data_IF_175810146465
#
_entry.id   IF_175810146465
#
_cell.length_a   1.000
_cell.length_b   1.000
_cell.length_c   1.000
_cell.angle_alpha   90.00
_cell.angle_beta   90.00
_cell.angle_gamma   90.00
#
_symmetry.space_group_name_H-M   'P 1'
#
loop_
_entity.id
_entity.type
_entity.pdbx_description
1 polymer ?
#
# COMPACT_ATOMS: atom_id res chain seq x y z
N UNK A 1 76.02 59.19 -45.63
CA UNK A 1 74.88 57.89 -45.72
C UNK A 1 74.90 57.24 -45.13
N UNK A 2 73.50 56.97 -44.39
CA UNK A 2 72.90 56.39 -43.17
C UNK A 2 72.28 55.41 -43.70
N UNK A 3 71.84 54.01 -43.44
CA UNK A 3 71.44 52.89 -44.29
C UNK A 3 70.15 52.75 -42.91
N UNK A 4 69.03 52.79 -43.16
CA UNK A 4 67.74 52.91 -42.61
C UNK A 4 67.87 51.16 -41.67
N UNK A 5 67.39 50.87 -40.83
CA UNK A 5 67.40 49.68 -39.61
C UNK A 5 65.97 49.01 -39.96
N UNK A 6 65.96 47.54 -39.76
CA UNK A 6 64.50 46.81 -40.15
C UNK A 6 64.26 46.36 -39.15
N UNK A 7 62.80 46.79 -38.28
CA UNK A 7 62.41 46.48 -37.42
C UNK A 7 61.31 45.35 -37.44
N UNK A 8 62.01 44.16 -37.13
CA UNK A 8 61.00 42.98 -37.06
C UNK A 8 59.74 42.93 -36.15
N UNK A 9 58.74 42.70 -36.55
CA UNK A 9 57.74 42.74 -35.75
C UNK A 9 57.71 40.89 -35.15
N UNK A 10 57.31 41.87 -33.33
CA UNK A 10 57.22 40.38 -32.24
C UNK A 10 55.45 39.94 -32.77
N UNK A 11 55.87 38.59 -32.73
CA UNK A 11 54.43 37.98 -33.11
C UNK A 11 53.72 38.01 -31.38
N UNK A 12 53.10 38.32 -30.81
CA UNK A 12 52.28 37.79 -29.92
C UNK A 12 51.83 36.65 -29.84
N UNK A 13 52.41 35.43 -29.28
CA UNK A 13 51.06 34.11 -28.55
C UNK A 13 50.04 34.23 -27.86
N UNK A 14 49.01 34.28 -28.12
CA UNK A 14 48.03 34.55 -26.98
C UNK A 14 47.84 32.87 -26.75
N UNK A 15 48.21 32.93 -25.39
CA UNK A 15 48.30 31.32 -24.88
C UNK A 15 46.44 31.38 -24.49
N UNK A 16 45.64 30.78 -25.21
CA UNK A 16 44.24 30.75 -24.43
C UNK A 16 44.44 29.26 -23.78
N UNK A 17 43.89 29.70 -22.41
CA UNK A 17 43.89 28.80 -21.14
C UNK A 17 42.29 27.54 -21.06
N UNK A 18 42.87 26.72 -21.75
CA UNK A 18 41.33 25.91 -21.65
C UNK A 18 41.15 25.34 -20.07
N UNK A 19 40.15 26.18 -19.91
CA UNK A 19 39.64 25.85 -18.11
C UNK A 19 38.86 24.67 -18.90
N UNK A 20 39.38 23.59 -18.93
CA UNK A 20 38.09 22.43 -18.37
C UNK A 20 37.44 22.26 -17.33
N UNK A 21 36.89 22.64 -17.39
CA UNK A 21 35.53 22.24 -16.30
C UNK A 21 35.05 20.92 -16.01
N UNK A 22 35.85 20.23 -15.06
CA UNK A 22 35.72 19.29 -14.44
C UNK A 22 34.08 19.30 -14.12
N UNK A 23 32.83 18.97 -14.40
CA UNK A 23 31.97 18.56 -14.24
C UNK A 23 32.06 17.28 -13.85
N UNK A 24 31.62 17.82 -12.20
CA UNK A 24 32.00 16.10 -11.00
C UNK A 24 30.30 16.09 -11.76
N UNK A 25 30.46 14.01 -12.08
CA UNK A 25 29.59 13.63 -11.96
C UNK A 25 29.04 13.44 -10.51
N UNK A 26 27.38 13.76 -10.71
CA UNK A 26 26.85 13.37 -9.00
C UNK A 26 27.41 11.69 -8.65
N UNK A 27 28.27 12.15 -7.61
CA UNK A 27 28.61 10.51 -7.03
C UNK A 27 27.13 10.43 -6.47
N UNK A 28 27.06 9.42 -7.01
CA UNK A 28 25.40 8.54 -6.24
C UNK A 28 26.10 8.07 -5.27
N UNK A 29 25.74 8.55 -4.26
CA UNK A 29 25.99 7.77 -2.78
C UNK A 29 25.57 6.68 -2.69
N UNK A 30 26.20 5.65 -2.34
CA UNK A 30 26.30 3.94 -2.32
C UNK A 30 25.40 4.18 -1.02
N UNK A 31 23.82 3.05 -1.23
CA UNK A 31 23.01 3.45 0.09
C UNK A 31 22.61 1.98 -0.30
N UNK A 32 21.70 1.75 0.92
CA UNK A 32 21.21 0.29 0.53
C UNK A 32 19.70 0.46 0.76
N UNK A 33 18.73 0.06 0.37
CA UNK A 33 16.99 0.15 0.42
C UNK A 33 16.07 0.25 1.65
N UNK A 34 16.91 -0.87 2.07
CA UNK A 34 16.56 -1.13 3.32
C UNK A 34 15.69 -0.44 4.83
N UNK A 35 15.88 0.91 4.37
CA UNK A 35 15.48 2.42 5.34
C UNK A 35 15.07 2.98 4.65
N UNK A 36 14.41 2.93 3.33
CA UNK A 36 13.74 3.85 1.90
C UNK A 36 12.24 2.73 2.52
N UNK A 37 11.18 4.62 2.16
CA UNK A 37 9.64 3.88 1.99
C UNK A 37 9.57 5.49 1.15
N UNK A 38 8.26 5.06 0.60
CA UNK A 38 7.77 6.42 -0.09
C UNK A 38 6.09 7.06 0.50
N UNK A 39 5.98 8.36 0.66
CA UNK A 39 4.54 9.10 0.61
C UNK A 39 4.31 9.15 -0.76
N UNK A 40 3.14 8.61 -0.73
CA UNK A 40 1.92 9.26 -1.99
C UNK A 40 1.62 10.45 -1.45
N UNK A 41 1.85 11.62 -2.00
CA UNK A 41 1.14 13.32 -2.17
C UNK A 41 0.05 13.25 -3.40
N UNK A 42 -0.82 13.02 -2.51
CA UNK A 42 -2.08 13.30 -3.71
C UNK A 42 -2.28 14.31 -4.59
N UNK A 43 -2.19 15.71 -4.10
CA UNK A 43 -2.63 16.95 -4.27
C UNK A 43 -1.53 17.22 -5.98
N UNK A 44 -0.20 17.05 -5.60
CA UNK A 44 0.70 16.61 -6.74
C UNK A 44 1.05 15.77 -7.89
N UNK A 45 0.66 14.61 -7.83
CA UNK A 45 0.63 13.25 -8.39
C UNK A 45 2.12 12.79 -8.12
N UNK A 46 2.40 12.87 -7.27
CA UNK A 46 3.50 12.45 -6.78
C UNK A 46 3.80 11.36 -5.78
N UNK A 47 5.38 11.20 -5.85
CA UNK A 47 5.85 9.87 -4.85
C UNK A 47 6.84 10.93 -3.83
N UNK A 48 7.21 11.03 -2.66
CA UNK A 48 8.29 11.23 -2.23
C UNK A 48 9.10 9.74 -1.31
N UNK A 49 10.01 10.26 -1.56
CA UNK A 49 11.36 9.06 -1.63
C UNK A 49 11.95 9.46 -0.32
N UNK A 50 11.45 8.37 1.13
CA UNK A 50 11.97 8.83 2.35
C UNK A 50 13.00 8.16 3.00
N UNK A 51 13.82 8.78 3.81
CA UNK A 51 15.19 7.97 4.51
C UNK A 51 14.18 7.96 6.15
N UNK A 52 13.46 6.33 6.10
CA UNK A 52 13.29 6.37 7.49
C UNK A 52 14.41 6.63 9.06
N UNK A 53 15.82 6.21 8.35
CA UNK A 53 16.17 6.41 9.54
C UNK A 53 16.82 7.73 10.17
N UNK A 54 16.62 8.51 9.25
CA UNK A 54 17.43 10.15 9.05
C UNK A 54 15.80 10.89 9.24
N UNK A 55 14.73 9.78 9.29
CA UNK A 55 13.33 11.10 9.02
C UNK A 55 13.25 11.97 7.87
N UNK A 56 13.95 11.90 7.21
CA UNK A 56 13.95 13.06 5.74
C UNK A 56 13.41 12.62 4.71
N UNK A 57 12.93 13.75 4.19
CA UNK A 57 12.63 13.04 2.26
C UNK A 57 13.90 13.26 1.43
N UNK A 58 13.94 12.41 0.81
CA UNK A 58 15.59 12.04 0.04
C UNK A 58 15.27 13.05 -1.40
N UNK A 59 13.59 12.98 -2.11
CA UNK A 59 13.98 13.21 -3.18
C UNK A 59 11.95 12.88 -3.55
N UNK A 60 11.43 13.90 -4.81
CA UNK A 60 10.28 13.85 -5.35
C UNK A 60 10.10 13.30 -6.37
N UNK A 61 9.46 12.65 -6.61
CA UNK A 61 9.02 11.45 -7.89
C UNK A 61 7.76 11.99 -8.40
N UNK A 62 7.57 13.07 -9.55
CA UNK A 62 6.58 13.65 -10.27
C UNK A 62 6.30 13.01 -11.28
N UNK A 63 4.92 13.16 -12.03
CA UNK A 63 4.18 12.80 -13.30
C UNK A 63 3.68 11.27 -13.26
N UNK A 64 3.53 10.80 -11.99
CA UNK A 64 2.58 9.49 -11.68
C UNK A 64 1.41 9.54 -12.18
N UNK A 65 0.81 10.83 -12.46
CA UNK A 65 -0.98 10.79 -12.58
C UNK A 65 -1.82 11.14 -11.40
N UNK A 66 -3.13 10.74 -11.59
CA UNK A 66 -4.03 10.80 -10.65
C UNK A 66 -3.57 9.88 -9.77
N UNK A 67 -3.34 10.23 -8.52
CA UNK A 67 -2.71 9.16 -7.26
C UNK A 67 -3.45 9.56 -6.14
N UNK A 68 -4.94 9.95 -6.40
CA UNK A 68 -6.47 10.84 -5.50
C UNK A 68 -6.94 9.22 -4.66
N UNK A 69 -6.69 8.07 -5.32
CA UNK A 69 -6.56 6.68 -4.87
C UNK A 69 -5.52 5.90 -5.10
N UNK A 70 -4.37 6.08 -4.63
CA UNK A 70 -3.09 4.99 -5.20
C UNK A 70 -2.02 4.13 -3.91
N UNK A 71 -1.87 2.99 -4.03
CA UNK A 71 -1.03 2.07 -3.47
C UNK A 71 0.62 1.86 -4.21
N UNK A 72 1.28 1.18 -3.35
CA UNK A 72 2.63 1.27 -4.17
C UNK A 72 3.14 -0.32 -3.42
N UNK A 73 3.63 -1.31 -3.97
CA UNK A 73 3.96 -2.38 -4.19
C UNK A 73 5.86 -2.16 -4.14
N UNK A 74 6.30 -3.18 -3.58
CA UNK A 74 8.17 -2.93 -4.42
C UNK A 74 7.91 -3.97 -5.13
N UNK A 75 9.04 -4.39 -5.53
CA UNK A 75 10.31 -5.20 -6.15
C UNK A 75 10.86 -6.00 -5.59
N UNK A 76 10.68 -7.40 -5.52
CA UNK A 76 11.27 -8.39 -4.31
C UNK A 76 12.83 -8.03 -3.44
N UNK A 77 13.70 -7.41 -4.56
CA UNK A 77 14.94 -6.62 -3.81
C UNK A 77 15.15 -5.19 -3.43
N UNK A 78 13.92 -5.12 -3.37
CA UNK A 78 13.07 -3.10 -2.72
C UNK A 78 14.06 -2.64 -3.69
N UNK A 79 14.35 -2.19 -4.73
CA UNK A 79 14.76 -1.37 -5.50
C UNK A 79 13.40 -0.43 -6.30
N UNK A 80 12.50 -1.09 -6.64
CA UNK A 80 11.86 -0.52 -7.70
C UNK A 80 10.26 -0.43 -6.63
N UNK A 81 9.61 0.63 -6.99
CA UNK A 81 8.10 0.85 -6.75
C UNK A 81 6.95 0.83 -7.00
N UNK A 82 6.51 0.13 -7.86
CA UNK A 82 4.93 0.15 -8.60
C UNK A 82 4.56 1.17 -7.87
N UNK A 83 3.62 2.01 -8.67
CA UNK A 83 3.22 3.00 -8.33
C UNK A 83 1.65 2.40 -9.19
N UNK A 84 0.01 2.26 -8.34
CA UNK A 84 -0.49 2.34 -8.87
C UNK A 84 -1.78 3.57 -8.27
N UNK A 85 -1.86 4.16 -10.36
CA UNK A 85 -2.65 5.16 -9.66
C UNK A 85 -4.28 5.13 -10.31
N UNK A 86 -5.05 6.02 -9.65
CA UNK A 86 -6.50 5.81 -10.04
C UNK A 86 -6.77 5.63 -11.58
N UNK A 87 -5.92 6.58 -12.07
CA UNK A 87 -6.39 6.92 -13.61
C UNK A 87 -5.66 5.54 -14.32
N UNK A 88 -5.61 4.37 -13.46
CA UNK A 88 -5.47 3.62 -14.47
C UNK A 88 -4.05 3.34 -15.05
N UNK A 89 -3.17 4.18 -14.70
CA UNK A 89 -1.83 4.30 -14.45
C UNK A 89 -0.73 3.40 -13.58
N UNK A 90 0.29 2.55 -14.20
CA UNK A 90 0.90 1.53 -13.15
C UNK A 90 2.30 2.32 -13.71
N UNK A 91 3.11 2.57 -12.91
CA UNK A 91 4.22 2.72 -13.09
C UNK A 91 5.32 2.41 -12.16
N UNK A 92 6.73 1.80 -13.24
CA UNK A 92 7.57 1.67 -11.51
C UNK A 92 8.87 2.81 -11.74
N UNK A 93 9.15 2.93 -10.61
CA UNK A 93 9.98 4.01 -10.19
C UNK A 93 11.60 3.38 -9.09
N UNK A 94 12.66 3.74 -10.00
CA UNK A 94 13.88 3.04 -9.18
C UNK A 94 13.89 3.94 -8.01
N UNK A 95 13.91 3.87 -7.22
CA UNK A 95 14.28 4.37 -5.17
C UNK A 95 15.23 4.68 -4.87
N UNK A 96 16.73 4.38 -6.14
CA UNK A 96 17.73 5.23 -5.69
C UNK A 96 18.17 6.24 -6.78
N UNK A 97 17.39 6.26 -7.68
CA UNK A 97 17.62 7.22 -8.85
C UNK A 97 16.73 8.29 -8.66
N UNK A 98 15.18 8.10 -8.45
CA UNK A 98 14.11 8.82 -8.24
C UNK A 98 13.42 8.90 -9.67
N UNK A 99 13.75 8.14 -10.40
CA UNK A 99 13.54 8.01 -11.41
C UNK A 99 12.01 7.09 -12.42
N UNK A 100 11.48 7.77 -13.03
CA UNK A 100 10.20 7.00 -13.28
C UNK A 100 10.88 6.15 -14.33
N UNK A 101 10.85 4.41 -14.37
CA UNK A 101 11.84 3.76 -15.22
C UNK A 101 10.80 3.31 -16.93
N UNK A 102 9.63 3.18 -16.11
CA UNK A 102 8.40 2.73 -17.10
C UNK A 102 7.02 2.96 -16.52
N UNK A 103 6.61 3.58 -17.53
CA UNK A 103 5.00 4.15 -17.07
C UNK A 103 4.02 3.49 -18.35
N UNK A 104 2.64 2.72 -18.02
CA UNK A 104 1.64 2.22 -18.73
C UNK A 104 0.28 2.78 -18.55
N UNK A 105 -0.52 3.02 -19.46
CA UNK A 105 -2.33 3.46 -19.03
C UNK A 105 -2.80 2.29 -19.44
N UNK A 106 -2.75 1.35 -18.24
CA UNK A 106 -3.71 0.21 -18.39
C UNK A 106 -4.97 -0.45 -18.58
N UNK A 107 -5.59 1.23 -18.04
CA UNK A 107 -6.86 0.32 -17.87
C UNK A 107 -7.63 2.02 -17.37
N UNK A 108 -9.17 2.21 -17.23
CA UNK A 108 -9.53 3.49 -16.94
C UNK A 108 -9.40 4.33 -15.52
N UNK A 109 -9.55 2.38 -14.30
CA UNK A 109 -9.67 2.88 -12.86
C UNK A 109 -8.83 2.12 -12.41
N UNK A 110 -7.73 1.88 -11.97
CA UNK A 110 -7.45 0.89 -10.82
C UNK A 110 -7.31 1.32 -9.22
N UNK A 111 -7.51 0.55 -8.62
CA UNK A 111 -6.91 1.13 -6.92
C UNK A 111 -6.21 0.12 -6.18
N UNK A 112 -5.20 -0.82 -7.35
CA UNK A 112 -3.80 -1.26 -6.37
C UNK A 112 -3.37 -2.67 -7.06
N UNK A 113 -2.58 -3.45 -6.56
CA UNK A 113 -2.04 -4.58 -6.88
C UNK A 113 -1.12 -5.05 -6.31
N UNK A 114 -0.73 -6.50 -6.53
CA UNK A 114 0.23 -6.83 -6.32
C UNK A 114 1.62 -7.84 -6.86
N UNK A 115 2.35 -8.18 -6.60
CA UNK A 115 4.10 -8.19 -6.66
C UNK A 115 3.80 -10.06 -6.89
N UNK A 116 3.78 -10.39 -7.81
CA UNK A 116 4.37 -12.50 -7.65
C UNK A 116 5.04 -12.66 -7.07
N UNK A 117 5.56 -14.32 -6.24
CA UNK A 117 6.24 -14.38 -4.70
C UNK A 117 7.68 -14.41 -5.28
N UNK A 118 7.76 -14.94 -7.01
CA UNK A 118 8.96 -15.34 -7.94
C UNK A 118 9.51 -13.45 -8.17
N UNK A 119 8.87 -12.55 -8.31
CA UNK A 119 9.04 -10.72 -8.54
C UNK A 119 8.69 -10.95 -10.12
N UNK A 120 8.13 -11.56 -10.73
CA UNK A 120 8.70 -11.77 -12.06
C UNK A 120 7.26 -10.90 -12.68
N UNK A 121 6.45 -10.98 -11.79
CA UNK A 121 5.13 -10.14 -12.62
C UNK A 121 4.90 -9.39 -11.60
N UNK A 122 3.64 -8.31 -12.41
CA UNK A 122 2.80 -7.09 -11.60
C UNK A 122 1.70 -7.49 -12.01
N UNK A 123 0.82 -7.48 -10.82
CA UNK A 123 -1.03 -7.85 -10.80
C UNK A 123 -1.33 -6.05 -10.62
N UNK A 124 -2.36 -5.64 -11.16
CA UNK A 124 -3.42 -4.83 -11.34
C UNK A 124 -5.06 -5.31 -11.09
N UNK A 125 -5.00 -4.52 -9.73
CA UNK A 125 -7.06 -4.58 -9.67
C UNK A 125 -7.83 -3.77 -10.35
N UNK A 126 -8.53 -4.38 -11.33
CA UNK A 126 -9.13 -2.93 -12.08
C UNK A 126 -10.68 -2.71 -11.71
N UNK A 127 -11.10 -1.39 -11.14
CA UNK A 127 -12.75 -1.19 -11.13
C UNK A 127 -12.93 -1.14 -12.33
N UNK A 128 -12.70 -0.39 -13.23
CA UNK A 128 -12.97 -0.51 -14.96
C UNK A 128 -12.08 -0.26 -16.08
N UNK A 129 -12.05 -1.41 -16.92
CA UNK A 129 -13.39 -2.30 -16.87
C UNK A 129 -13.70 -3.81 -15.68
N UNK A 130 -12.62 -3.91 -14.91
CA UNK A 130 -13.09 -4.84 -14.00
C UNK A 130 -12.25 -6.14 -14.46
N UNK A 131 -11.31 -6.94 -13.65
CA UNK A 131 -10.16 -7.55 -14.19
C UNK A 131 -9.09 -7.43 -13.69
N UNK A 132 -8.37 -8.33 -13.61
CA UNK A 132 -6.88 -8.40 -13.39
C UNK A 132 -5.78 -8.12 -14.11
N UNK A 133 -5.19 -7.57 -14.82
CA UNK A 133 -4.15 -7.48 -15.90
C UNK A 133 -2.37 -7.94 -14.73
N UNK A 134 -1.99 -8.95 -15.78
CA UNK A 134 -0.19 -8.77 -15.37
C UNK A 134 0.30 -9.05 -16.25
N UNK A 135 1.35 -7.66 -15.72
CA UNK A 135 2.65 -7.32 -16.41
C UNK A 135 3.68 -7.72 -16.10
N UNK A 136 4.39 -8.19 -16.78
CA UNK A 136 6.23 -7.92 -16.74
C UNK A 136 6.24 -7.13 -15.56
N UNK A 137 7.52 -7.70 -14.33
CA UNK A 137 7.72 -6.25 -13.27
C UNK A 137 9.10 -6.02 -14.08
N UNK A 138 9.94 -6.05 -15.43
CA UNK A 138 10.93 -5.60 -15.36
C UNK A 138 10.57 -4.51 -16.53
N UNK A 139 9.70 -4.95 -17.83
CA UNK A 139 9.39 -3.82 -18.67
C UNK A 139 7.94 -3.48 -19.03
N UNK A 140 6.59 -3.72 -17.82
CA UNK A 140 5.54 -3.39 -17.90
C UNK A 140 4.75 -4.04 -18.87
N UNK A 141 5.48 -5.08 -19.54
CA UNK A 141 4.34 -5.12 -21.04
C UNK A 141 3.42 -6.29 -20.48
N UNK A 142 2.18 -6.58 -21.06
CA UNK A 142 0.89 -7.04 -20.52
C UNK A 142 1.37 -8.25 -20.78
N UNK A 143 1.57 -9.50 -20.23
CA UNK A 143 1.47 -10.81 -20.04
C UNK A 143 -0.31 -11.45 -19.92
N UNK A 144 -0.76 -11.09 -19.39
CA UNK A 144 -2.30 -11.33 -19.61
C UNK A 144 -3.44 -10.87 -18.75
N UNK A 145 -4.74 -10.80 -19.37
CA UNK A 145 -5.78 -9.92 -18.66
C UNK A 145 -7.41 -11.03 -18.26
N UNK A 146 -7.13 -11.20 -16.79
CA UNK A 146 -8.23 -11.96 -16.67
C UNK A 146 -9.36 -11.00 -16.51
N UNK A 147 -10.65 -11.29 -16.99
CA UNK A 147 -11.93 -10.66 -16.81
C UNK A 147 -12.41 -11.03 -15.69
N UNK A 148 -12.82 -10.30 -14.76
CA UNK A 148 -14.02 -10.40 -13.47
C UNK A 148 -15.18 -10.57 -14.34
N UNK A 149 -15.80 -12.00 -14.76
CA UNK A 149 -16.77 -12.22 -15.31
C UNK A 149 -17.91 -12.51 -14.54
N UNK A 150 -19.32 -12.05 -14.18
CA UNK A 150 -20.16 -12.58 -13.58
C UNK A 150 -21.44 -12.99 -14.18
N UNK A 151 -22.74 -13.45 -13.78
CA UNK A 151 -24.29 -13.15 -14.32
C UNK A 151 -24.77 -12.73 -13.51
N UNK A 152 -25.39 -11.54 -13.69
CA UNK A 152 -26.05 -11.12 -12.72
C UNK A 152 -27.30 -11.53 -12.31
N UNK A 153 -28.22 -11.16 -11.70
CA UNK A 153 -29.79 -12.14 -11.49
C UNK A 153 -30.97 -12.02 -12.68
N UNK A 154 -30.79 -11.48 -13.59
CA UNK A 154 -31.32 -11.49 -14.99
C UNK A 154 -30.90 -12.35 -15.51
N UNK A 155 -29.47 -13.06 -15.72
CA UNK A 155 -28.65 -14.04 -16.24
C UNK A 155 -27.85 -13.34 -17.36
N UNK A 156 -27.38 -11.52 -17.36
CA UNK A 156 -26.27 -10.94 -17.94
C UNK A 156 -25.12 -11.08 -17.83
N UNK A 157 -24.35 -11.08 -18.09
CA UNK A 157 -22.76 -11.02 -18.07
C UNK A 157 -22.34 -10.21 -18.28
N UNK A 158 -22.04 -9.91 -16.70
CA UNK A 158 -21.60 -8.09 -16.05
C UNK A 158 -19.59 -8.18 -16.14
N UNK A 159 -19.30 -7.51 -15.60
CA UNK A 159 -17.98 -7.25 -15.04
C UNK A 159 -18.12 -6.46 -13.74
N UNK A 160 -17.17 -7.61 -12.39
CA UNK A 160 -17.13 -6.54 -11.28
C UNK A 160 -15.80 -6.36 -11.00
N UNK A 161 -16.03 -4.89 -10.33
CA UNK A 161 -14.75 -4.60 -9.74
C UNK A 161 -14.14 -5.37 -9.00
N UNK A 162 -12.72 -5.22 -8.95
CA UNK A 162 -11.78 -6.15 -8.35
C UNK A 162 -11.21 -5.28 -7.17
N UNK A 163 -11.28 -6.07 -6.03
CA UNK A 163 -10.81 -5.70 -4.99
C UNK A 163 -9.99 -6.48 -4.08
N UNK A 164 -8.97 -6.35 -2.84
CA UNK A 164 -8.38 -7.37 -2.21
C UNK A 164 -7.61 -7.60 -2.94
N UNK A 165 -7.03 -7.55 -3.60
CA UNK A 165 -5.76 -8.03 -4.41
C UNK A 165 -4.67 -8.42 -3.91
N UNK A 166 -3.98 -9.45 -3.53
CA UNK A 166 -2.95 -9.70 -2.71
C UNK A 166 -2.21 -10.63 -3.65
N UNK A 167 -0.77 -11.06 -3.35
CA UNK A 167 0.04 -12.41 -3.57
C UNK A 167 -0.20 -13.40 -2.77
N UNK A 168 0.24 -14.54 -2.76
CA UNK A 168 -0.48 -15.43 -1.84
C UNK A 168 0.78 -16.54 -2.09
N UNK A 169 0.72 -17.43 -1.16
CA UNK A 169 2.07 -18.56 -1.19
C UNK A 169 1.21 -19.59 -2.02
N UNK A 170 2.55 -19.98 -2.94
CA UNK A 170 2.58 -20.67 -4.13
C UNK A 170 2.58 -20.18 -4.98
N UNK A 171 2.94 -18.70 -5.46
CA UNK A 171 3.40 -17.93 -6.95
C UNK A 171 1.97 -17.88 -7.16
N UNK A 172 0.77 -17.51 -6.05
CA UNK A 172 -0.99 -17.12 -6.70
C UNK A 172 -1.18 -16.08 -6.30
N UNK A 173 -1.83 -15.27 -6.82
CA UNK A 173 -2.99 -14.05 -6.71
C UNK A 173 -4.41 -14.39 -6.27
N UNK A 174 -4.67 -13.54 -5.14
CA UNK A 174 -6.29 -14.11 -4.60
C UNK A 174 -6.68 -12.42 -4.47
N UNK A 175 -7.99 -12.29 -4.85
CA UNK A 175 -9.07 -10.84 -5.01
C UNK A 175 -10.36 -11.44 -4.52
N UNK A 176 -10.87 -10.64 -4.63
CA UNK A 176 -12.43 -10.36 -4.35
C UNK A 176 -12.99 -9.69 -5.39
N UNK A 177 -14.23 -10.46 -6.07
CA UNK A 177 -15.39 -9.32 -6.44
C UNK A 177 -16.48 -8.74 -6.20
N UNK A 178 -16.44 -7.34 -6.01
CA UNK A 178 -17.50 -7.07 -5.20
C UNK A 178 -18.72 -6.66 -5.91
N UNK A 179 -19.08 -6.91 -6.78
CA UNK A 179 -20.27 -7.18 -7.55
C UNK A 179 -21.01 -8.47 -7.69
N UNK A 180 -19.83 -9.26 -7.63
CA UNK A 180 -20.53 -11.05 -7.97
C UNK A 180 -20.28 -11.69 -6.33
N UNK A 181 -19.67 -11.09 -5.80
CA UNK A 181 -19.63 -12.22 -3.94
C UNK A 181 -18.70 -13.17 -4.37
N UNK A 182 -18.15 -13.02 -5.35
CA UNK A 182 -16.86 -14.21 -5.19
C UNK A 182 -15.66 -13.40 -4.73
N UNK A 183 -14.39 -14.33 -3.98
CA UNK A 183 -13.27 -14.77 -4.24
C UNK A 183 -12.82 -15.48 -5.72
N UNK A 184 -11.56 -15.09 -6.53
CA UNK A 184 -10.67 -15.73 -6.95
C UNK A 184 -9.59 -16.13 -6.62
N UNK A 185 -9.00 -16.94 -7.09
CA UNK A 185 -7.37 -17.49 -6.61
C UNK A 185 -7.13 -17.88 -8.04
N UNK A 186 -6.09 -17.72 -8.36
CA UNK A 186 -5.10 -17.60 -9.79
C UNK A 186 -3.91 -18.27 -9.23
N UNK A 187 -4.02 -19.28 -9.77
CA UNK A 187 -2.71 -20.06 -10.20
C UNK A 187 -1.41 -20.07 -11.00
N UNK A 188 -0.27 -19.38 -11.08
CA UNK A 188 0.89 -18.75 -11.69
C UNK A 188 1.98 -19.90 -12.10
N UNK A 189 2.14 -21.40 -11.81
CA UNK A 189 2.71 -22.12 -11.94
C UNK A 189 2.83 -22.99 -13.52
N UNK A 190 1.75 -22.58 -13.82
CA UNK A 190 1.65 -23.02 -15.58
C UNK A 190 1.81 -21.97 -16.71
N UNK A 191 1.79 -22.57 -17.94
CA UNK A 191 2.43 -21.40 -18.99
C UNK A 191 0.78 -20.53 -19.08
N UNK A 192 -0.04 -20.76 -18.43
CA UNK A 192 -1.38 -19.89 -18.22
C UNK A 192 -2.31 -20.25 -17.18
N UNK A 193 -2.48 -18.55 -16.35
CA UNK A 193 -2.99 -18.54 -14.94
C UNK A 193 -4.40 -19.40 -14.94
N UNK A 194 -4.47 -20.29 -13.94
CA UNK A 194 -5.47 -21.16 -13.82
C UNK A 194 -5.93 -20.94 -12.78
N UNK A 195 -7.69 -20.34 -12.97
CA UNK A 195 -8.33 -19.81 -12.06
C UNK A 195 -9.13 -20.69 -11.09
N UNK A 196 -9.08 -20.43 -9.77
CA UNK A 196 -10.36 -21.06 -9.20
C UNK A 196 -11.20 -19.78 -8.77
N UNK A 197 -12.72 -20.22 -8.59
CA UNK A 197 -13.69 -19.36 -8.00
C UNK A 197 -14.37 -20.17 -7.11
N UNK A 198 -14.67 -19.08 -6.19
CA UNK A 198 -15.47 -19.24 -4.75
C UNK A 198 -16.72 -18.29 -4.94
N UNK A 199 -17.70 -18.92 -5.27
CA UNK A 199 -18.77 -18.15 -5.62
C UNK A 199 -19.99 -18.18 -3.89
N UNK A 200 -20.64 -16.67 -3.90
CA UNK A 200 -21.70 -16.89 -2.95
C UNK A 200 -20.83 -17.01 -1.40
N UNK A 201 -19.96 -15.66 -1.25
CA UNK A 201 -18.83 -15.69 -0.55
C UNK A 201 -19.54 -14.69 0.87
N UNK A 202 -20.74 -13.65 -0.02
CA UNK A 202 -21.56 -12.63 0.48
C UNK A 202 -21.67 -11.58 -0.16
N UNK A 203 -22.42 -10.51 0.25
CA UNK A 203 -22.71 -9.51 -0.25
C UNK A 203 -21.38 -8.53 -0.01
N UNK A 204 -21.27 -8.15 -1.21
CA UNK A 204 -20.07 -6.59 -1.80
C UNK A 204 -18.94 -7.13 -0.90
N UNK A 205 -18.19 -8.10 -1.12
CA UNK A 205 -16.62 -8.10 -0.24
C UNK A 205 -16.00 -7.28 -0.79
N UNK A 206 -14.98 -6.66 -0.14
CA UNK A 206 -14.42 -5.29 -0.35
C UNK A 206 -12.71 -5.31 -0.34
N UNK A 207 -12.45 -5.15 1.13
CA UNK A 207 -11.10 -5.39 1.33
C UNK A 207 -10.49 -6.58 1.86
N UNK A 208 -9.28 -6.81 1.78
CA UNK A 208 -8.97 -7.80 2.36
C UNK A 208 -7.92 -8.19 2.56
N UNK A 209 -7.21 -9.18 3.70
CA UNK A 209 -5.97 -9.08 4.55
C UNK A 209 -4.87 -10.48 4.39
N UNK A 210 -4.28 -10.85 4.11
CA UNK A 210 -3.39 -11.86 4.30
C UNK A 210 -3.01 -11.88 5.61
N UNK A 211 -3.14 -12.89 6.52
CA UNK A 211 -2.64 -13.31 7.38
C UNK A 211 -1.02 -13.72 7.88
N UNK A 212 -0.40 -12.64 8.20
CA UNK A 212 1.30 -12.73 8.23
C UNK A 212 2.00 -14.34 7.86
N UNK A 213 1.68 -15.50 8.16
CA UNK A 213 1.86 -16.45 7.77
C UNK A 213 1.68 -16.97 6.07
N UNK A 214 0.87 -16.10 5.35
CA UNK A 214 0.28 -16.30 4.28
C UNK A 214 -0.78 -17.84 4.24
N UNK A 215 -1.69 -17.92 5.34
CA UNK A 215 -2.62 -18.74 5.22
C UNK A 215 -4.37 -18.45 4.67
N UNK A 216 -4.77 -17.32 5.72
CA UNK A 216 -5.76 -16.75 5.36
C UNK A 216 -6.09 -15.76 4.57
N UNK A 217 -6.86 -15.68 3.34
CA UNK A 217 -7.02 -14.46 2.99
C UNK A 217 -9.00 -13.85 3.72
N UNK A 218 -8.73 -13.36 4.31
CA UNK A 218 -10.30 -12.83 4.71
C UNK A 218 -10.29 -11.36 4.56
N UNK A 219 -11.43 -11.29 3.64
CA UNK A 219 -12.16 -10.32 2.78
C UNK A 219 -13.48 -10.04 3.84
N UNK A 220 -13.28 -8.57 4.00
CA UNK A 220 -14.84 -7.83 4.57
C UNK A 220 -16.16 -8.02 3.66
N UNK A 221 -17.35 -7.50 4.09
CA UNK A 221 -18.24 -7.56 3.64
C UNK A 221 -18.83 -6.56 4.01
N UNK A 222 -19.35 -5.38 2.76
CA UNK A 222 -19.98 -4.26 2.91
C UNK A 222 -21.40 -4.32 2.74
N UNK A 223 -21.89 -5.10 1.96
CA UNK A 223 -23.29 -5.45 2.22
C UNK A 223 -24.12 -5.91 3.21
N UNK A 224 -23.29 -6.72 4.14
CA UNK A 224 -23.47 -7.47 5.83
C UNK A 224 -22.92 -7.45 6.72
N UNK A 225 -22.94 -8.14 7.85
CA UNK A 225 -21.88 -7.95 8.84
C UNK A 225 -21.65 -9.73 8.30
N UNK A 226 -20.03 -9.88 9.48
CA UNK A 226 -19.35 -10.64 9.12
C UNK A 226 -18.43 -11.02 7.79
N UNK A 227 -17.07 -11.97 8.04
CA UNK A 227 -16.18 -11.65 6.89
C UNK A 227 -16.40 -13.03 6.35
N UNK A 228 -15.64 -13.14 5.03
CA UNK A 228 -15.28 -14.15 3.97
C UNK A 228 -13.74 -14.72 4.84
N UNK A 229 -13.65 -15.70 4.57
CA UNK A 229 -12.61 -16.64 4.98
C UNK A 229 -12.22 -17.33 3.99
N UNK A 230 -11.02 -17.57 3.37
CA UNK A 230 -10.59 -18.82 2.94
C UNK A 230 -9.16 -19.12 3.37
N UNK A 231 -8.87 -20.74 3.80
CA UNK A 231 -7.46 -21.18 3.93
C UNK A 231 -7.07 -21.56 3.22
N UNK A 232 -5.94 -20.62 2.39
CA UNK A 232 -4.91 -20.73 1.20
C UNK A 232 -4.02 -22.25 1.60
N UNK A 233 -4.17 -22.73 2.11
CA UNK A 233 -3.30 -23.97 2.65
C UNK A 233 -4.40 -25.13 1.94
N UNK A 234 -5.66 -24.88 2.35
CA UNK A 234 -6.88 -25.94 2.15
C UNK A 234 -7.84 -25.62 1.29
N UNK A 235 -8.10 -24.67 0.34
CA UNK A 235 -8.72 -24.28 -0.70
C UNK A 235 -9.94 -25.17 -0.96
N UNK A 236 -9.55 -26.15 -0.76
CA UNK A 236 -10.47 -27.09 -1.43
C UNK A 236 -11.91 -27.53 0.02
N UNK A 237 -11.28 -26.76 0.81
CA UNK A 237 -12.67 -26.28 2.17
C UNK A 237 -13.68 -25.46 1.70
N UNK A 238 -13.44 -24.85 0.68
CA UNK A 238 -14.21 -23.50 0.07
C UNK A 238 -14.03 -22.18 1.42
N UNK A 239 -15.02 -21.30 1.04
CA UNK A 239 -14.88 -20.54 1.76
C UNK A 239 -15.97 -20.34 3.09
N UNK A 240 -15.44 -20.04 4.45
CA UNK A 240 -15.91 -20.11 5.76
C UNK A 240 -16.32 -18.45 5.94
N UNK A 241 -17.67 -18.13 6.70
CA UNK A 241 -18.30 -17.40 6.83
C UNK A 241 -17.76 -17.01 8.46
N UNK A 242 -17.05 -16.12 9.26
CA UNK A 242 -16.73 -15.64 10.45
C UNK A 242 -17.10 -14.80 10.94
N UNK A 243 -17.62 -14.62 12.33
CA UNK A 243 -18.10 -13.63 12.88
C UNK A 243 -19.19 -12.74 12.86
N UNK A 244 -20.62 -13.85 11.90
CA UNK A 244 -21.70 -13.45 11.43
C UNK A 244 -22.31 -12.20 11.67
N UNK A 245 -22.53 -12.27 13.04
CA UNK A 245 -23.20 -10.64 13.95
C UNK A 245 -21.98 -9.74 13.62
N UNK A 246 -21.31 -9.52 13.32
CA UNK A 246 -20.37 -8.15 13.30
C UNK A 246 -19.68 -7.80 11.80
N UNK A 247 -19.13 -6.42 12.40
CA UNK A 247 -18.58 -5.82 11.69
C UNK A 247 -19.14 -4.31 10.93
N UNK A 248 -20.75 -4.37 10.41
CA UNK A 248 -21.53 -3.36 9.73
C UNK A 248 -21.95 -2.43 10.88
N UNK A 249 -22.17 -2.91 11.27
CA UNK A 249 -23.37 -2.79 11.67
C UNK A 249 -25.43 -2.14 11.44
N UNK A 250 -26.07 -1.74 12.19
CA UNK A 250 -27.44 -1.35 11.67
C UNK A 250 -27.19 0.42 11.03
N UNK A 251 -26.26 1.06 11.58
CA UNK A 251 -26.24 2.28 11.41
C UNK A 251 -25.22 3.12 10.24
N UNK A 252 -25.58 3.35 8.68
CA UNK A 252 -24.83 3.70 7.58
C UNK A 252 -24.07 5.17 7.98
N UNK A 253 -22.88 4.75 8.25
CA UNK A 253 -22.37 6.03 8.08
C UNK A 253 -21.71 6.91 7.33
N UNK A 254 -21.47 7.81 7.36
CA UNK A 254 -20.53 8.84 5.97
C UNK A 254 -19.98 8.33 5.29
N UNK A 255 -18.77 7.86 6.01
CA UNK A 255 -17.70 7.25 5.20
C UNK A 255 -18.19 5.31 5.15
N UNK A 256 -18.29 5.08 4.88
CA UNK A 256 -18.69 3.73 4.31
C UNK A 256 -17.54 2.67 3.91
N UNK A 257 -16.58 2.57 4.80
CA UNK A 257 -15.77 2.18 4.53
C UNK A 257 -15.15 0.46 5.02
N UNK A 258 -15.43 -0.60 4.56
CA UNK A 258 -14.66 -2.00 4.76
C UNK A 258 -13.42 -1.76 5.14
N UNK A 259 -12.80 -2.46 6.16
CA UNK A 259 -11.02 -2.43 6.53
C UNK A 259 -10.55 -2.46 4.83
N UNK A 260 -9.75 -1.89 4.70
CA UNK A 260 -8.50 -1.58 3.84
C UNK A 260 -7.90 -2.97 3.80
N UNK A 261 -6.98 -3.47 2.84
CA UNK A 261 -5.84 -3.97 2.96
C UNK A 261 -4.96 -3.76 3.93
N UNK A 262 -5.05 -3.84 5.47
CA UNK A 262 -4.32 -3.60 6.37
C UNK A 262 -4.95 -3.37 7.43
N UNK A 263 -6.37 -3.19 7.17
CA UNK A 263 -7.61 -2.83 8.19
C UNK A 263 -7.48 -3.35 9.46
N UNK A 264 -6.86 -4.49 9.11
CA UNK A 264 -6.52 -5.47 10.66
C UNK A 264 -5.49 -6.10 10.91
N UNK A 265 -5.26 -6.88 12.10
CA UNK A 265 -3.71 -7.29 12.01
C UNK A 265 -4.01 -8.38 12.68
N UNK A 266 -3.24 -9.37 12.92
CA UNK A 266 -2.72 -10.68 14.00
C UNK A 266 -1.78 -10.48 15.14
N UNK A 267 -2.37 -9.97 16.26
CA UNK A 267 -0.68 -9.69 18.01
C UNK A 267 -1.51 -11.31 18.76
N UNK A 268 -0.37 -11.86 18.08
CA UNK A 268 -0.46 -13.55 19.75
C UNK A 268 -1.41 -14.24 18.45
N UNK A 269 -1.85 -14.72 19.85
CA UNK A 269 -3.35 -16.28 18.86
C UNK A 269 -4.64 -15.01 18.76
N UNK A 270 -4.49 -13.82 18.57
CA UNK A 270 -5.44 -13.25 18.24
C UNK A 270 -5.58 -11.76 17.06
N UNK A 271 -6.54 -12.04 16.47
CA UNK A 271 -7.31 -10.94 15.71
C UNK A 271 -7.93 -10.25 16.02
N UNK A 272 -7.17 -8.89 15.63
CA UNK A 272 -7.84 -7.50 15.94
C UNK A 272 -8.34 -6.80 15.01
N UNK A 273 -9.73 -6.76 14.54
CA UNK A 273 -10.52 -6.14 13.63
C UNK A 273 -11.07 -4.82 13.76
N UNK A 274 -11.38 -4.32 12.70
CA UNK A 274 -12.60 -2.92 12.87
C UNK A 274 -13.94 -3.03 12.73
N UNK A 275 -14.48 -3.19 13.51
CA UNK A 275 -16.02 -2.38 13.68
C UNK A 275 -16.52 -1.63 12.96
N UNK A 276 -16.25 -1.69 11.76
CA UNK A 276 -16.69 -0.14 11.26
C UNK A 276 -17.70 0.15 11.50
N UNK A 277 -18.99 -0.32 11.46
CA UNK A 277 -20.52 -0.08 11.82
C UNK A 277 -20.86 0.58 13.09
N UNK A 278 -19.88 0.66 14.09
CA UNK A 278 -19.69 -0.23 15.44
C UNK A 278 -19.24 0.78 16.73
N UNK A 279 -18.12 1.92 15.92
CA UNK A 279 -16.72 2.50 16.97
C UNK A 279 -16.48 1.69 17.39
N UNK A 280 -15.75 -0.04 17.15
CA UNK A 280 -15.23 -0.55 17.95
C UNK A 280 -13.97 -1.53 17.24
N UNK A 281 -13.12 -1.91 18.27
CA UNK A 281 -12.19 -3.26 17.29
C UNK A 281 -12.60 -4.48 18.12
N UNK A 282 -12.70 -5.14 17.53
CA UNK A 282 -13.09 -6.47 17.45
C UNK A 282 -11.98 -7.52 17.85
N UNK A 283 -12.10 -8.35 18.59
CA UNK A 283 -10.41 -9.46 18.93
C UNK A 283 -10.89 -10.63 18.64
N UNK A 284 -10.70 -11.43 18.04
CA UNK A 284 -11.09 -12.51 17.52
C UNK A 284 -10.26 -13.88 18.22
N UNK A 285 -10.28 -14.72 18.17
CA UNK A 285 -9.32 -15.92 18.62
C UNK A 285 -9.03 -16.10 17.37
N UNK A 286 -7.74 -16.40 16.61
CA UNK A 286 -7.32 -16.29 15.36
C UNK A 286 -7.42 -17.89 14.97
N UNK A 287 -7.71 -19.32 15.60
CA UNK A 287 -7.66 -20.57 15.76
C UNK A 287 -9.18 -20.71 15.10
N UNK A 288 -10.25 -20.59 15.96
CA UNK A 288 -11.72 -20.97 15.94
C UNK A 288 -12.26 -19.50 15.79
N UNK A 289 -11.57 -18.00 15.43
CA UNK A 289 -12.23 -16.86 14.64
C UNK A 289 -13.52 -16.67 15.80
N UNK A 290 -13.71 -17.39 17.01
CA UNK A 290 -14.76 -16.87 17.87
C UNK A 290 -14.76 -15.28 18.83
N UNK A 291 -15.34 -14.72 18.83
CA UNK A 291 -15.08 -13.33 19.47
C UNK A 291 -15.06 -13.42 21.01
N UNK A 292 -13.57 -13.39 21.33
CA UNK A 292 -13.22 -13.02 22.74
C UNK A 292 -13.78 -11.71 23.31
N UNK A 293 -13.42 -10.21 22.46
CA UNK A 293 -14.06 -9.08 23.09
C UNK A 293 -14.03 -7.82 22.45
N UNK A 294 -14.74 -7.09 22.77
CA UNK A 294 -14.88 -5.82 21.97
C UNK A 294 -14.60 -4.20 22.33
N UNK A 295 -13.83 -4.03 22.27
CA UNK A 295 -13.16 -2.24 22.37
C UNK A 295 -13.72 -1.17 22.20
N UNK A 296 -14.72 -0.14 22.56
CA UNK A 296 -15.09 0.99 22.02
C UNK A 296 -13.84 1.58 22.35
N UNK A 297 -14.01 2.24 20.62
CA UNK A 297 -12.77 3.42 20.07
C UNK A 297 -13.43 4.57 19.88
N UNK A 298 -12.56 5.77 19.89
CA UNK A 298 -13.01 7.36 19.27
C UNK A 298 -14.03 7.20 18.34
N UNK A 299 -14.21 6.90 16.84
CA UNK A 299 -15.00 6.71 15.83
C UNK A 299 -14.51 5.26 15.36
N UNK A 300 -15.45 5.74 14.14
CA UNK A 300 -15.55 4.47 13.15
C UNK A 300 -13.92 4.49 12.38
N UNK A 301 -13.62 3.00 13.31
CA UNK A 301 -12.27 2.67 12.88
C UNK A 301 -11.92 2.21 10.96
N UNK A 302 -10.28 2.52 10.71
CA UNK A 302 -10.12 1.99 9.54
C UNK A 302 -9.06 1.28 9.53
N UNK A 303 -7.99 1.31 10.04
CA UNK A 303 -7.15 0.86 10.14
C UNK A 303 -6.45 0.45 11.57
N UNK A 304 -6.27 -0.96 11.73
CA UNK A 304 -6.05 -1.52 12.65
C UNK A 304 -4.52 -2.41 12.63
N UNK A 305 -4.04 -1.24 12.89
CA UNK A 305 -2.27 -1.73 13.06
C UNK A 305 -1.25 -2.41 13.99
N UNK A 306 -0.73 -3.81 14.15
CA UNK A 306 0.20 -3.87 15.14
C UNK A 306 1.18 -3.40 14.65
N UNK A 307 2.32 -2.76 15.83
CA UNK A 307 3.36 -2.82 16.15
C UNK A 307 3.94 -3.75 16.08
N UNK A 308 5.35 -4.12 15.63
CA UNK A 308 6.14 -5.58 15.30
C UNK A 308 6.26 -6.16 16.40
N UNK A 309 6.73 -6.13 17.49
CA UNK A 309 6.59 -6.68 18.29
C UNK A 309 5.30 -6.83 19.49
N UNK A 310 3.82 -6.81 18.55
CA UNK A 310 2.69 -7.43 18.90
C UNK A 310 2.12 -6.70 20.23
N UNK A 311 2.87 -5.58 20.59
CA UNK A 311 2.49 -5.14 22.47
C UNK A 311 1.31 -3.69 22.69
N UNK A 312 1.31 -3.43 20.65
CA UNK A 312 0.37 -2.38 20.62
C UNK A 312 -0.46 -2.39 19.62
N UNK A 313 -1.42 -2.04 19.37
CA UNK A 313 -1.78 -1.67 18.06
C UNK A 313 -3.01 -0.11 18.10
N UNK A 314 -2.48 0.55 16.62
CA UNK A 314 -2.85 1.40 16.59
C UNK A 314 -4.08 2.16 15.90
N UNK A 315 -4.97 2.42 15.71
CA UNK A 315 -5.79 2.84 15.48
C UNK A 315 -6.56 4.28 14.67
N UNK A 316 -6.80 4.46 13.72
CA UNK A 316 -6.87 5.19 12.76
C UNK A 316 -8.30 5.48 12.13
N UNK A 317 -9.33 6.76 12.05
CA UNK A 317 -11.23 6.40 12.25
C UNK A 317 -11.23 7.44 10.62
N UNK A 318 -12.36 6.98 10.13
CA UNK A 318 -13.04 7.53 9.34
C UNK A 318 -13.42 9.39 9.35
N UNK A 319 -13.55 10.11 8.62
CA UNK A 319 -14.50 11.18 9.10
C UNK A 319 -15.95 10.81 9.56
N UNK A 320 -16.19 12.05 10.61
CA UNK A 320 -15.56 13.12 10.61
C UNK A 320 -14.51 13.29 12.05
N UNK A 321 -14.08 12.03 12.48
CA UNK A 321 -13.23 11.82 13.70
C UNK A 321 -11.62 11.11 13.32
N UNK A 322 -11.48 11.68 12.21
CA UNK A 322 -9.92 11.57 11.59
C UNK A 322 -9.09 12.14 11.95
N UNK A 323 -9.00 13.07 13.27
CA UNK A 323 -7.96 13.85 13.34
C UNK A 323 -6.95 13.39 14.31
N UNK A 324 -7.15 11.74 15.26
CA UNK A 324 -6.76 11.23 15.97
C UNK A 324 -6.54 9.64 15.96
N UNK A 325 -5.38 9.67 16.13
CA UNK A 325 -4.87 8.07 16.34
C UNK A 325 -5.26 7.55 17.90
N UNK A 326 -5.53 6.61 18.31
CA UNK A 326 -5.71 5.58 19.49
C UNK A 326 -4.63 4.49 19.46
N UNK A 327 -4.09 4.51 20.80
CA UNK A 327 -2.93 3.41 21.09
C UNK A 327 -3.47 2.40 21.94
N UNK A 328 -3.85 1.32 21.44
CA UNK A 328 -4.38 0.49 22.42
C UNK A 328 -2.57 -0.60 23.08
N UNK A 329 -2.84 -0.83 24.23
CA UNK A 329 -2.04 -1.86 24.75
C UNK A 329 -2.67 -3.37 24.64
N UNK A 330 -1.91 -4.20 23.63
CA UNK A 330 -2.21 -5.79 23.39
C UNK A 330 -2.95 -6.56 24.48
N UNK A 331 -2.04 -6.08 25.89
CA UNK A 331 -2.02 -7.14 27.08
C UNK A 331 -3.26 -7.07 28.07
N UNK A 332 -3.15 -5.39 28.41
CA UNK A 332 -4.18 -4.89 29.16
C UNK A 332 -5.52 -4.62 27.91
N UNK A 333 -5.94 -4.32 26.84
CA UNK A 333 -6.50 -3.97 26.35
C UNK A 333 -7.17 -2.69 26.52
N UNK A 334 -6.64 -2.08 26.95
CA UNK A 334 -6.39 -0.54 27.22
C UNK A 334 -5.74 0.66 26.45
N UNK A 335 -6.98 1.89 25.84
CA UNK A 335 -6.36 3.00 25.33
C UNK A 335 -5.42 3.73 26.01
N UNK A 336 -4.24 3.48 25.96
CA UNK A 336 -2.70 3.90 26.57
C UNK A 336 -2.13 5.41 26.41
N UNK A 337 -3.12 5.31 24.82
CA UNK A 337 -2.72 7.22 24.20
C UNK A 337 -3.71 7.58 22.96
N UNK A 338 -4.28 8.77 22.97
CA UNK A 338 -4.70 9.38 22.12
C UNK A 338 -3.99 10.25 21.48
N UNK A 339 -3.33 10.28 19.90
CA UNK A 339 -2.50 11.11 19.29
C UNK A 339 -3.37 12.28 18.57
N UNK A 340 -2.86 13.03 18.08
CA UNK A 340 -3.37 14.47 17.74
C UNK A 340 -2.33 14.67 16.31
N UNK A 341 -2.25 13.85 15.31
CA UNK A 341 -0.77 14.04 14.15
C UNK A 341 -1.32 15.33 13.47
N UNK A 342 -2.93 15.47 13.33
CA UNK A 342 -3.50 16.57 12.29
C UNK A 342 -4.60 16.22 11.72
N UNK A 343 -5.29 17.22 11.01
CA UNK A 343 -6.47 16.20 9.79
C UNK A 343 -6.51 15.26 8.53
N UNK A 344 -7.13 14.87 9.06
CA UNK A 344 -7.87 13.46 8.21
C UNK A 344 -6.45 12.89 8.17
N UNK A 345 -6.34 12.31 8.96
CA UNK A 345 -5.38 10.58 9.07
C UNK A 345 -5.44 10.09 8.35
N UNK A 346 -5.01 9.53 6.88
CA UNK A 346 -5.45 8.34 6.07
C UNK A 346 -4.50 7.07 6.20
N UNK A 347 -3.19 6.72 6.60
CA UNK A 347 -2.77 6.43 6.90
C UNK A 347 -1.47 6.21 7.79
N UNK A 348 -0.91 5.01 8.19
CA UNK A 348 0.10 4.68 9.16
C UNK A 348 1.37 3.71 8.70
N UNK A 349 2.72 3.72 9.42
CA UNK A 349 3.32 2.74 9.14
C UNK A 349 4.00 2.86 10.18
N UNK A 350 4.94 1.70 10.52
CA UNK A 350 5.39 1.14 11.32
C UNK A 350 7.17 0.78 10.81
N UNK A 351 8.14 1.43 11.38
CA UNK A 351 9.33 0.59 10.66
C UNK A 351 9.56 -0.57 10.87
N UNK A 352 10.32 -1.47 10.55
CA UNK A 352 10.11 -2.84 10.72
C UNK A 352 10.78 -3.16 12.09
N UNK A 353 11.52 -2.67 12.58
CA UNK A 353 11.57 -2.69 14.25
C UNK A 353 10.56 -2.63 14.94
N UNK A 354 9.30 -1.66 14.57
CA UNK A 354 8.08 -1.01 15.48
C UNK A 354 9.19 0.03 16.15
N UNK A 355 10.22 0.99 16.18
CA UNK A 355 10.85 1.76 16.79
C UNK A 355 9.92 2.87 16.61
N UNK A 356 9.53 3.37 15.29
CA UNK A 356 8.85 4.28 14.62
C UNK A 356 7.27 4.20 14.09
N UNK A 357 6.62 5.10 14.57
CA UNK A 357 5.25 5.09 13.11
C UNK A 357 4.99 6.22 12.61
N UNK A 358 4.96 5.87 11.36
CA UNK A 358 4.87 7.21 10.71
C UNK A 358 3.39 7.66 10.29
N UNK A 359 2.78 8.91 10.35
CA UNK A 359 1.26 8.75 10.69
C UNK A 359 1.18 9.91 9.40
N UNK A 360 -0.11 10.08 8.34
CA UNK A 360 -0.17 10.78 7.35
C UNK A 360 -1.12 11.80 8.07
N UNK A 361 -1.31 13.39 7.66
CA UNK A 361 -2.23 13.93 8.10
C UNK A 361 -2.67 14.94 7.19
N UNK A 362 -3.55 14.16 6.13
CA UNK A 362 -3.77 14.88 4.79
C UNK A 362 -3.77 16.08 4.64
N UNK A 363 -4.97 16.93 5.27
CA UNK A 363 -5.51 18.01 5.38
C UNK A 363 -4.81 19.04 6.13
N UNK A 364 -3.44 18.57 6.73
CA UNK A 364 -2.50 19.21 7.55
C UNK A 364 -1.28 19.29 6.75
N UNK A 365 -1.04 18.83 5.51
CA UNK A 365 0.13 18.67 4.35
C UNK A 365 1.58 18.07 5.33
N UNK A 366 1.16 17.01 5.90
CA UNK A 366 2.63 16.65 6.86
C UNK A 366 2.33 15.13 7.08
N UNK A 367 3.52 14.83 7.34
CA UNK A 367 3.63 13.06 7.87
C UNK A 367 4.47 13.63 9.30
N UNK A 368 4.12 12.94 10.43
CA UNK A 368 4.53 13.15 11.96
C UNK A 368 4.95 11.59 12.04
N UNK A 369 5.93 11.58 12.91
CA UNK A 369 6.67 10.29 12.77
C UNK A 369 6.84 10.52 14.99
N UNK A 370 6.17 9.57 15.24
CA UNK A 370 5.94 8.88 16.63
C UNK A 370 7.09 7.77 16.91
N UNK A 371 8.33 7.98 17.81
CA UNK A 371 9.11 7.10 18.98
C UNK A 371 7.50 6.01 19.44
N UNK A 372 7.52 4.79 18.97
CA UNK A 372 6.41 4.28 19.85
C UNK A 372 6.71 3.53 21.03
N UNK A 373 7.62 3.72 21.81
CA UNK A 373 7.98 3.78 23.32
C UNK A 373 7.63 5.00 24.08
N UNK A 374 7.52 6.03 23.69
CA UNK A 374 7.32 7.21 24.58
C UNK A 374 6.03 7.88 24.16
N UNK A 375 5.44 7.32 22.80
CA UNK A 375 4.75 8.01 22.12
C UNK A 375 4.85 9.39 21.71
N UNK A 376 5.91 10.23 21.80
CA UNK A 376 6.30 11.35 21.75
C UNK A 376 6.53 11.63 20.21
N UNK A 377 6.31 12.60 19.39
CA UNK A 377 6.63 14.04 18.19
C UNK A 377 8.09 13.47 18.13
N UNK A 378 8.81 12.85 17.13
CA UNK A 378 9.96 12.81 16.95
C UNK A 378 10.47 13.32 15.65
N UNK A 379 9.93 13.61 15.00
CA UNK A 379 9.82 14.41 13.60
C UNK A 379 8.68 14.75 12.97
N UNK A 380 8.69 15.56 11.86
CA UNK A 380 7.56 16.00 11.10
C UNK A 380 8.50 16.32 9.96
N UNK A 381 7.14 15.84 8.71
CA UNK A 381 8.04 15.98 7.36
C UNK A 381 6.71 16.99 6.48
N UNK A 382 7.08 18.10 6.14
CA UNK A 382 6.02 18.53 4.97
C UNK A 382 6.09 17.83 3.85
N UNK A 383 4.43 17.16 3.45
CA UNK A 383 4.44 16.52 2.36
C UNK A 383 2.65 17.11 1.78
N UNK A 384 2.97 17.02 0.54
CA UNK A 384 1.37 17.45 0.14
C UNK A 384 0.27 16.64 0.14
N UNK A 385 -0.70 16.97 1.18
CA UNK A 385 -2.08 16.03 0.88
C UNK A 385 -1.34 14.32 1.11
N UNK A 386 -0.67 14.05 2.23
CA UNK A 386 -0.19 13.03 1.99
C UNK A 386 -0.85 11.45 2.50
N UNK A 387 -0.77 10.57 2.19
CA UNK A 387 -1.52 9.59 1.71
C UNK A 387 -1.15 7.83 2.62
N UNK A 388 -0.75 7.05 1.52
CA UNK A 388 -0.32 6.22 1.80
C UNK A 388 1.30 6.67 1.44
N UNK A 389 1.58 5.73 2.95
CA UNK A 389 2.81 5.79 3.43
C UNK A 389 3.61 4.29 3.60
N UNK A 390 4.42 3.80 2.34
CA UNK A 390 4.82 2.37 2.57
C UNK A 390 6.42 1.79 2.40
N UNK A 391 6.87 1.30 3.08
CA UNK A 391 8.31 1.35 3.68
C UNK A 391 8.84 0.00 3.12
N UNK A 392 9.86 -0.08 2.41
CA UNK A 392 10.68 -1.12 1.00
C UNK A 392 10.65 -2.61 2.12
N UNK A 393 10.53 -2.59 3.50
CA UNK A 393 10.55 -3.87 4.50
C UNK A 393 9.24 -5.12 3.72
N UNK A 394 8.20 -4.25 3.18
CA UNK A 394 7.00 -5.00 2.34
C UNK A 394 7.06 -5.60 1.74
N UNK A 395 8.23 -5.48 0.52
CA UNK A 395 8.70 -6.19 -0.36
C UNK A 395 8.98 -7.97 -0.23
N UNK A 396 9.22 -8.12 0.92
CA UNK A 396 9.75 -9.36 1.89
C UNK A 396 8.39 -10.18 2.52
N UNK A 397 6.97 -9.41 2.29
CA UNK A 397 6.22 -10.09 3.47
C UNK A 397 4.93 -10.26 2.57
N UNK A 398 4.34 -11.43 2.54
CA UNK A 398 3.16 -11.98 1.70
C UNK A 398 2.04 -10.90 1.98
N UNK A 399 1.37 -10.88 0.96
CA UNK A 399 -0.15 -10.06 1.45
C UNK A 399 0.22 -8.62 1.10
N UNK A 400 1.69 -7.68 1.38
CA UNK A 400 1.67 -6.75 1.78
C UNK A 400 2.30 -5.83 0.50
#
# INVERSE_FOLDING_TARGET
MIAPALRKPLAALSLAALVAGCQATPTTELRGTGDLGVVVERATGSLAVVDTSERRILDRVEGLGDLSHASVKFSRDARYAFVFGRDGGLSRVDLLSGEITHRVMQSGNSIGGAVSQDGALVAVANYEPGGVKLFDSETLEEVADIPATYRDAAGETRRSKVVGLVDAPGNRFVYSLFEAGEIHLVDMNGDTPELTRFTDIGEEPYDALIGPNGRYYIAGLFGEDGLALLDLWHPEAGVQRILPDYGRGEERLPVYKMPHLEGWTLAGDEAWLPAVGRHEVLIADADDWSLKDRLPVHGQPIFVMRRPDERQVWVNFAHPDNDVVQVIDTESREIVATLEPGEAVLHMEFTPKGEQAWVSARDSDRVVVYDTRTLEEVARLDSESPSGIFFTDRAHRIGL
#
